data_IF_200875519929
#
_entry.id   IF_200875519929
#
_cell.length_a   1.000
_cell.length_b   1.000
_cell.length_c   1.000
_cell.angle_alpha   90.00
_cell.angle_beta   90.00
_cell.angle_gamma   90.00
#
_symmetry.space_group_name_H-M   'P 1'
#
loop_
_entity.id
_entity.type
_entity.pdbx_description
1 polymer ?
#
# COMPACT_ATOMS: atom_id res chain seq x y z
N UNK A 1 23.75 10.25 -26.85
CA UNK A 1 22.85 9.61 -28.18
C UNK A 1 22.60 8.03 -28.20
N UNK A 2 23.21 7.34 -28.65
CA UNK A 2 23.35 5.66 -28.92
C UNK A 2 22.66 5.02 -27.50
N UNK A 3 23.62 5.12 -26.24
CA UNK A 3 23.36 5.25 -25.35
C UNK A 3 21.92 4.88 -24.66
N UNK A 4 21.35 6.37 -24.59
CA UNK A 4 19.64 7.39 -24.47
C UNK A 4 19.16 6.65 -25.68
N UNK A 5 19.27 6.11 -26.53
CA UNK A 5 18.00 5.27 -27.00
C UNK A 5 18.03 3.75 -27.28
N UNK A 6 19.07 3.23 -27.00
CA UNK A 6 19.32 2.04 -26.10
C UNK A 6 18.68 1.69 -24.66
N UNK A 7 18.51 2.68 -23.67
CA UNK A 7 18.22 2.42 -22.59
C UNK A 7 16.69 3.07 -22.90
N UNK A 8 15.91 3.91 -23.79
CA UNK A 8 14.93 3.79 -24.68
C UNK A 8 14.19 2.65 -25.40
N UNK A 9 14.85 2.33 -25.81
CA UNK A 9 14.24 1.11 -26.29
C UNK A 9 13.93 -0.40 -25.12
N UNK A 10 14.90 -0.62 -24.58
CA UNK A 10 15.16 -1.87 -23.01
C UNK A 10 14.02 -1.03 -22.43
N UNK A 11 13.67 0.15 -21.76
CA UNK A 11 12.72 0.69 -21.00
C UNK A 11 11.32 0.37 -21.14
N UNK A 12 10.95 0.56 -22.46
CA UNK A 12 9.58 0.55 -22.71
C UNK A 12 8.69 -0.63 -22.77
N UNK A 13 9.53 -1.49 -23.15
CA UNK A 13 8.68 -2.81 -22.69
C UNK A 13 8.44 -3.42 -21.31
N UNK A 14 9.29 -3.07 -20.77
CA UNK A 14 9.41 -2.98 -18.73
C UNK A 14 8.08 -2.05 -18.46
N UNK A 15 8.57 -0.90 -19.27
CA UNK A 15 6.93 0.41 -18.53
C UNK A 15 5.47 -0.16 -18.68
N UNK A 16 5.76 -0.66 -20.12
CA UNK A 16 4.25 -1.07 -21.00
C UNK A 16 4.04 -2.50 -19.69
N UNK A 17 5.04 -3.55 -19.74
CA UNK A 17 4.54 -4.71 -18.74
C UNK A 17 3.91 -4.45 -17.08
N UNK A 18 4.73 -3.34 -16.82
CA UNK A 18 4.75 -2.51 -15.50
C UNK A 18 3.13 -2.27 -15.08
N UNK A 19 3.17 -1.03 -16.21
CA UNK A 19 1.94 -0.39 -16.17
C UNK A 19 0.03 -1.09 -16.43
N UNK A 20 0.80 -2.21 -17.40
CA UNK A 20 -0.66 -3.21 -17.37
C UNK A 20 -1.18 -4.07 -16.40
N UNK A 21 0.55 -4.46 -15.92
CA UNK A 21 0.59 -5.68 -14.67
C UNK A 21 -0.16 -4.44 -13.65
N UNK A 22 0.01 -3.51 -13.54
CA UNK A 22 -0.79 -2.78 -12.24
C UNK A 22 -1.84 -2.36 -12.26
N UNK A 23 -2.62 -2.35 -13.27
CA UNK A 23 -4.04 -1.93 -13.57
C UNK A 23 -5.15 -2.28 -12.45
N UNK A 24 -4.94 -3.59 -11.58
CA UNK A 24 -5.43 -3.82 -10.40
C UNK A 24 -5.24 -3.31 -9.35
N UNK A 25 -3.82 -1.96 -9.06
CA UNK A 25 -3.40 -1.51 -8.01
C UNK A 25 -4.59 -0.55 -8.22
N UNK A 26 -4.59 -0.25 -9.80
CA UNK A 26 -5.89 1.37 -9.74
C UNK A 26 -7.35 0.82 -9.19
N UNK A 27 -7.66 -0.62 -9.91
CA UNK A 27 -8.42 -0.68 -9.35
C UNK A 27 -8.97 -1.26 -7.95
N UNK A 28 -7.99 -1.71 -7.11
CA UNK A 28 -7.75 -1.55 -5.96
C UNK A 28 -7.58 -0.26 -5.14
N UNK A 29 -7.24 0.61 -5.23
CA UNK A 29 -7.46 1.65 -4.88
C UNK A 29 -8.82 2.55 -5.31
N UNK A 30 -9.54 2.34 -6.32
CA UNK A 30 -10.77 2.73 -6.45
C UNK A 30 -11.69 1.78 -5.33
N UNK A 31 -11.20 0.65 -5.41
CA UNK A 31 -12.75 -0.38 -3.94
C UNK A 31 -12.00 -0.01 -2.98
N UNK A 32 -11.16 0.30 -2.75
CA UNK A 32 -10.14 0.74 -0.87
C UNK A 32 -10.85 2.18 -0.80
N UNK A 33 -11.04 3.21 -1.50
CA UNK A 33 -11.92 4.20 -1.40
C UNK A 33 -13.04 5.00 -2.01
N UNK A 34 -13.98 3.46 -2.13
CA UNK A 34 -15.54 3.32 -2.87
C UNK A 34 -16.35 3.74 -1.62
N UNK A 35 -16.11 3.03 -0.72
CA UNK A 35 -16.82 3.65 0.40
C UNK A 35 -17.29 4.72 1.03
N UNK A 36 -16.58 5.88 0.68
CA UNK A 36 -16.05 7.15 1.29
C UNK A 36 -17.45 8.13 0.85
N UNK A 37 -17.48 7.39 -0.77
CA UNK A 37 -18.23 8.74 -1.16
C UNK A 37 -19.73 7.98 -1.39
N UNK A 38 -19.16 6.29 -1.30
CA UNK A 38 -21.12 5.59 -1.04
C UNK A 38 -21.80 5.22 0.30
N UNK A 39 -20.83 5.25 1.13
CA UNK A 39 -21.47 5.25 3.00
C UNK A 39 -22.96 6.33 2.64
N UNK A 40 -22.46 7.80 2.47
CA UNK A 40 -23.75 8.43 2.62
C UNK A 40 -24.16 8.47 1.25
N UNK A 41 -24.34 7.96 0.29
CA UNK A 41 -25.37 7.24 -1.29
C UNK A 41 -26.12 6.43 -0.24
N UNK A 42 -26.12 5.45 0.23
CA UNK A 42 -26.66 4.51 0.48
C UNK A 42 -27.40 4.54 2.07
N UNK A 43 -27.02 5.56 3.01
CA UNK A 43 -28.12 6.05 3.46
C UNK A 43 -28.62 7.01 3.66
N UNK A 44 -28.95 7.19 2.11
CA UNK A 44 -29.94 7.88 1.58
C UNK A 44 -30.88 7.26 1.35
N UNK A 45 -32.19 7.98 0.94
CA UNK A 45 -33.55 7.23 0.90
C UNK A 45 -34.02 7.11 -0.84
N UNK A 46 -32.65 7.47 -1.84
CA UNK A 46 -32.92 7.46 -3.01
C UNK A 46 -32.03 6.43 -3.74
N UNK A 47 -31.77 5.36 -2.75
CA UNK A 47 -31.08 4.37 -3.55
C UNK A 47 -31.41 3.09 -3.97
N UNK A 48 -30.98 2.78 -4.81
CA UNK A 48 -31.20 0.77 -5.52
C UNK A 48 -31.55 0.34 -4.02
N UNK A 49 -30.75 0.46 -3.23
CA UNK A 49 -30.15 -0.30 -1.82
C UNK A 49 -30.01 0.59 -0.50
N UNK A 50 -31.29 0.70 0.23
CA UNK A 50 -31.38 1.37 1.48
C UNK A 50 -30.55 0.73 2.58
N UNK A 51 -29.50 1.13 3.03
CA UNK A 51 -28.83 0.57 4.26
C UNK A 51 -28.88 0.88 5.54
N UNK A 52 -29.07 0.28 6.62
CA UNK A 52 -28.33 1.73 8.09
C UNK A 52 -26.77 1.79 8.25
N UNK A 53 -26.27 2.73 8.95
CA UNK A 53 -25.00 2.79 8.99
C UNK A 53 -24.70 1.80 9.59
N UNK A 54 -24.67 0.67 10.26
CA UNK A 54 -24.12 -0.74 10.83
C UNK A 54 -24.13 -1.54 9.36
N UNK A 55 -24.47 -1.79 8.21
CA UNK A 55 -24.64 -2.38 7.31
C UNK A 55 -23.73 -1.45 6.24
N UNK A 56 -23.19 -0.27 6.40
CA UNK A 56 -22.67 0.39 5.14
C UNK A 56 -21.06 0.16 6.09
N UNK A 57 -20.96 0.21 7.20
CA UNK A 57 -19.70 0.54 7.69
C UNK A 57 -19.28 -0.79 7.52
N UNK A 58 -20.07 -2.38 7.60
CA UNK A 58 -19.45 -3.88 7.33
C UNK A 58 -18.95 -3.08 6.19
N UNK A 59 -19.01 -2.86 4.86
CA UNK A 59 -18.65 -3.32 3.83
C UNK A 59 -17.17 -2.72 4.02
N UNK A 60 -16.80 -2.04 4.78
CA UNK A 60 -15.39 -1.70 4.96
C UNK A 60 -14.57 -2.90 5.60
N UNK A 61 -15.18 -3.55 6.70
CA UNK A 61 -14.59 -5.33 7.14
C UNK A 61 -14.69 -5.52 6.48
N UNK A 62 -15.56 -6.06 5.33
CA UNK A 62 -15.45 -7.38 5.02
C UNK A 62 -14.60 -7.11 4.09
N UNK A 63 -14.46 -5.23 2.91
CA UNK A 63 -13.04 -5.73 2.40
C UNK A 63 -11.53 -5.99 2.57
N UNK A 64 -11.28 -5.69 3.84
CA UNK A 64 -10.45 -5.60 4.85
C UNK A 64 -10.44 -7.39 5.63
N UNK A 65 -10.94 -7.86 5.50
CA UNK A 65 -11.43 -9.70 5.68
C UNK A 65 -10.77 -10.25 4.64
N UNK A 66 -11.56 -10.31 3.29
CA UNK A 66 -11.26 -10.18 1.99
C UNK A 66 -9.76 -10.36 1.57
N UNK A 67 -8.95 -9.16 2.50
CA UNK A 67 -7.66 -8.95 2.08
C UNK A 67 -6.93 -10.13 3.32
N UNK A 68 -7.32 -10.04 4.10
CA UNK A 68 -5.86 -10.85 5.29
C UNK A 68 -6.75 -12.40 3.94
N UNK A 69 -7.96 -12.92 4.02
CA UNK A 69 -8.26 -14.34 3.42
C UNK A 69 -7.55 -14.29 1.77
N UNK A 70 -7.09 -13.30 1.36
CA UNK A 70 -6.30 -13.14 0.09
C UNK A 70 -4.59 -13.69 0.34
N UNK A 71 -4.18 -13.70 1.92
CA UNK A 71 -3.06 -13.57 1.77
C UNK A 71 -2.47 -15.17 1.60
N UNK A 72 -3.02 -16.13 2.09
CA UNK A 72 -2.18 -17.33 1.82
C UNK A 72 -2.93 -18.10 0.56
N UNK A 73 -3.96 -17.31 -0.64
CA UNK A 73 -3.68 -17.87 -1.59
C UNK A 73 -2.44 -17.05 -2.48
N UNK A 74 -1.89 -16.14 -2.55
CA UNK A 74 -1.28 -15.05 -2.96
C UNK A 74 0.19 -15.95 -2.52
N UNK A 75 0.66 -16.15 -1.21
CA UNK A 75 1.78 -16.71 -1.39
C UNK A 75 2.10 -18.36 -1.72
N UNK A 76 0.71 -19.48 -1.62
CA UNK A 76 1.16 -20.37 -2.87
C UNK A 76 0.51 -20.68 -3.95
N UNK A 77 0.10 -19.02 -4.39
CA UNK A 77 0.02 -18.97 -5.89
C UNK A 77 1.08 -18.38 -6.53
N UNK A 78 2.12 -17.55 -6.27
CA UNK A 78 3.22 -16.99 -7.00
C UNK A 78 4.19 -17.68 -7.10
N UNK A 79 4.34 -19.13 -6.22
CA UNK A 79 5.22 -19.82 -6.40
C UNK A 79 5.03 -21.13 -7.49
N UNK A 80 3.58 -21.26 -6.68
CA UNK A 80 3.32 -22.46 -7.82
C UNK A 80 2.82 -22.34 -9.16
N UNK A 81 1.72 -21.01 -9.42
CA UNK A 81 1.29 -20.26 -10.89
C UNK A 81 2.21 -19.89 -11.55
N UNK A 82 3.23 -18.70 -11.16
CA UNK A 82 3.87 -18.19 -11.41
C UNK A 82 3.10 -16.05 -11.23
N UNK A 83 4.36 -15.70 -11.01
CA UNK A 83 4.18 -14.66 -10.57
C UNK A 83 2.75 -13.36 -12.02
N UNK A 84 2.91 -13.78 -12.74
CA UNK A 84 2.27 -13.05 -14.28
C UNK A 84 0.71 -13.70 -13.95
N UNK A 85 0.77 -15.07 -13.78
CA UNK A 85 -0.88 -15.82 -13.60
C UNK A 85 -1.56 -15.38 -12.53
N UNK A 86 -0.69 -14.93 -11.03
CA UNK A 86 -1.35 -15.20 -10.15
C UNK A 86 -2.09 -13.28 -10.27
N UNK A 87 -1.46 -12.32 -11.10
CA UNK A 87 -1.90 -11.15 -11.75
C UNK A 87 -3.01 -11.06 -12.40
N UNK A 88 -3.03 -12.38 -13.06
CA UNK A 88 -4.31 -12.62 -13.79
C UNK A 88 -5.20 -12.88 -12.96
N UNK A 89 -5.42 -13.40 -12.46
CA UNK A 89 -6.35 -14.39 -10.87
C UNK A 89 -6.46 -13.23 -10.24
N UNK A 90 -5.88 -12.19 -10.14
CA UNK A 90 -6.14 -10.83 -8.71
C UNK A 90 -7.22 -10.11 -9.92
N UNK A 91 -6.90 -10.02 -11.42
CA UNK A 91 -7.86 -9.31 -11.96
C UNK A 91 -8.97 -9.84 -12.36
N UNK A 92 -8.93 -10.96 -12.38
CA UNK A 92 -10.25 -11.58 -12.79
C UNK A 92 -11.73 -11.41 -11.27
N UNK A 93 -10.82 -11.79 -10.13
CA UNK A 93 -11.34 -11.16 -9.01
C UNK A 93 -11.88 -10.02 -8.62
N UNK A 94 -11.16 -9.15 -9.57
CA UNK A 94 -11.61 -7.47 -9.75
C UNK A 94 -12.77 -7.17 -10.48
N UNK A 95 -12.52 -8.02 -11.59
CA UNK A 95 -13.49 -7.70 -12.82
C UNK A 95 -14.76 -8.31 -12.31
N UNK A 96 -15.15 -9.60 -11.45
CA UNK A 96 -16.11 -10.30 -10.82
C UNK A 96 -16.47 -9.21 -9.82
N UNK A 97 -15.81 -8.68 -8.86
CA UNK A 97 -16.24 -7.56 -7.95
C UNK A 97 -17.27 -7.07 -8.77
N UNK A 98 -16.45 -5.74 -9.59
CA UNK A 98 -17.11 -4.69 -10.09
C UNK A 98 -18.20 -5.08 -10.69
N UNK A 99 -18.41 -6.23 -11.66
CA UNK A 99 -19.66 -6.87 -12.16
C UNK A 99 -20.55 -6.88 -11.24
N UNK A 100 -20.41 -7.44 -9.85
CA UNK A 100 -21.42 -7.55 -9.12
C UNK A 100 -21.92 -6.44 -8.36
N UNK A 101 -20.92 -5.36 -8.08
CA UNK A 101 -21.53 -3.92 -7.87
C UNK A 101 -22.10 -3.14 -8.75
N UNK A 102 -22.24 -3.54 -10.39
CA UNK A 102 -22.77 -3.13 -10.74
C UNK A 102 -24.23 -3.54 -11.06
N UNK A 103 -24.35 -4.64 -11.10
CA UNK A 103 -25.38 -5.54 -10.98
C UNK A 103 -26.72 -5.68 -9.50
N UNK A 104 -25.76 -5.25 -8.93
CA UNK A 104 -26.34 -5.69 -7.49
C UNK A 104 -27.62 -5.00 -6.97
N UNK A 105 -28.86 -6.19 -6.27
CA UNK A 105 -30.03 -5.85 -6.09
C UNK A 105 -29.93 -5.67 -4.78
N UNK A 106 -29.08 -6.35 -3.63
CA UNK A 106 -29.01 -6.78 -2.41
C UNK A 106 -27.74 -6.61 -1.57
N UNK A 107 -27.75 -6.51 -0.69
CA UNK A 107 -26.91 -6.35 0.37
C UNK A 107 -25.48 -7.12 0.18
N UNK A 108 -26.05 -8.38 0.66
CA UNK A 108 -25.22 -9.66 0.36
C UNK A 108 -23.89 -9.82 -0.88
N UNK A 109 -24.77 -9.28 -1.64
CA UNK A 109 -23.84 -9.46 -3.44
C UNK A 109 -22.97 -8.39 -3.04
N UNK A 110 -23.13 -7.15 -2.21
CA UNK A 110 -22.15 -6.34 -2.51
C UNK A 110 -21.08 -6.29 -1.01
N UNK A 111 -21.90 -7.38 -0.16
CA UNK A 111 -20.61 -7.63 0.62
C UNK A 111 -19.97 -8.65 0.49
N UNK A 112 -20.36 -9.88 -0.67
CA UNK A 112 -19.74 -11.27 -1.56
C UNK A 112 -18.35 -10.17 -2.27
N UNK A 113 -19.21 -9.39 -2.96
CA UNK A 113 -18.22 -8.36 -4.05
C UNK A 113 -17.02 -7.33 -3.36
N UNK A 114 -17.32 -6.65 -2.34
CA UNK A 114 -16.26 -6.13 -1.41
C UNK A 114 -15.26 -7.37 -0.84
N UNK A 115 -15.42 -8.83 -0.18
CA UNK A 115 -14.71 -9.34 -0.23
C UNK A 115 -13.88 -9.83 -1.11
N UNK A 116 -14.11 -10.44 -2.59
CA UNK A 116 -14.05 -10.48 -3.72
C UNK A 116 -12.36 -9.53 -3.77
N UNK A 117 -12.69 -8.29 -3.84
CA UNK A 117 -12.53 -6.67 -3.95
C UNK A 117 -11.44 -6.64 -3.24
N UNK A 118 -10.81 -7.16 -1.99
CA UNK A 118 -9.99 -7.34 -0.90
C UNK A 118 -9.27 -8.58 -1.19
N UNK A 119 -9.98 -9.32 -1.60
CA UNK A 119 -8.89 -10.25 -1.52
C UNK A 119 -7.90 -10.17 -3.24
N UNK A 120 -8.72 -9.84 -4.08
CA UNK A 120 -7.80 -9.55 -5.14
C UNK A 120 -7.06 -8.21 -5.34
N UNK A 121 -7.27 -7.28 -4.17
CA UNK A 121 -5.94 -6.28 -3.75
C UNK A 121 -5.09 -6.99 -3.63
N UNK A 122 -5.19 -7.57 -2.20
CA UNK A 122 -3.83 -8.29 -1.48
C UNK A 122 -2.74 -9.18 -2.39
N UNK A 123 -4.24 -10.05 -3.00
CA UNK A 123 -2.90 -10.69 -4.27
C UNK A 123 -2.48 -10.10 -5.23
N UNK A 124 -2.93 -9.05 -5.82
CA UNK A 124 -2.14 -7.67 -6.53
C UNK A 124 -0.91 -7.20 -6.02
N UNK A 125 -0.91 -6.59 -4.84
CA UNK A 125 0.22 -6.21 -3.71
C UNK A 125 1.27 -6.63 -3.36
N UNK A 126 0.75 -8.02 -3.29
CA UNK A 126 2.14 -9.02 -3.44
C UNK A 126 2.64 -9.61 -4.40
N UNK A 127 2.03 -10.11 -5.61
CA UNK A 127 2.47 -10.22 -6.92
C UNK A 127 3.31 -9.41 -7.93
N UNK A 128 2.75 -7.89 -7.80
CA UNK A 128 2.91 -7.41 -8.83
C UNK A 128 4.48 -6.77 -8.46
N UNK A 129 4.98 -6.22 -7.23
CA UNK A 129 5.74 -5.93 -6.81
C UNK A 129 7.22 -7.01 -6.99
N UNK A 130 7.00 -8.12 -6.81
CA UNK A 130 8.06 -9.51 -7.27
C UNK A 130 7.58 -9.62 -8.57
N UNK A 131 6.58 -9.61 -9.49
CA UNK A 131 6.81 -9.22 -11.33
C UNK A 131 7.98 -8.40 -11.65
N UNK A 132 7.56 -7.02 -10.87
CA UNK A 132 8.24 -5.91 -11.28
C UNK A 132 9.66 -5.86 -10.96
N UNK A 133 10.04 -6.34 -9.50
CA UNK A 133 11.37 -6.37 -9.20
C UNK A 133 12.56 -7.27 -10.12
N UNK A 134 11.14 -8.42 -10.15
CA UNK A 134 12.20 -9.51 -11.32
C UNK A 134 12.45 -9.52 -13.26
N UNK A 135 11.27 -8.38 -13.22
CA UNK A 135 11.38 -7.86 -14.74
C UNK A 135 12.22 -7.04 -14.95
N UNK A 136 12.67 -5.73 -13.81
CA UNK A 136 12.88 -4.49 -14.10
C UNK A 136 14.77 -4.74 -13.98
N UNK A 137 15.48 -4.46 -14.44
CA UNK A 137 17.05 -3.83 -15.13
C UNK A 137 17.30 -2.69 -13.62
N UNK A 138 18.44 -3.39 -12.87
CA UNK A 138 18.38 -2.35 -11.50
C UNK A 138 18.42 -0.80 -11.52
N UNK A 139 18.81 0.10 -12.46
CA UNK A 139 18.82 1.02 -12.76
C UNK A 139 17.67 1.91 -12.80
N UNK A 140 16.31 1.23 -13.56
CA UNK A 140 14.95 1.46 -13.20
C UNK A 140 14.29 0.90 -12.26
N UNK A 141 14.33 0.16 -11.62
CA UNK A 141 13.43 -1.00 -10.56
C UNK A 141 12.98 -0.50 -9.97
N UNK A 142 13.55 1.05 -8.93
CA UNK A 142 12.87 1.58 -8.14
C UNK A 142 12.17 2.53 -8.71
N UNK A 143 11.78 3.06 -9.65
CA UNK A 143 10.87 3.74 -10.47
C UNK A 143 9.83 2.87 -10.70
N UNK A 144 9.70 2.23 -11.44
CA UNK A 144 9.07 1.30 -11.63
C UNK A 144 8.40 0.45 -10.69
N UNK A 145 8.75 0.52 -9.63
CA UNK A 145 8.42 -0.37 -8.13
C UNK A 145 7.42 0.91 -7.22
N UNK A 146 7.80 1.87 -7.82
CA UNK A 146 6.88 3.37 -7.38
C UNK A 146 5.42 3.52 -8.36
N UNK A 147 5.60 2.79 -9.36
CA UNK A 147 4.21 3.24 -9.91
C UNK A 147 2.85 2.20 -9.63
N UNK A 148 3.38 1.15 -8.83
CA UNK A 148 2.42 0.39 -8.17
C UNK A 148 1.08 1.04 -7.18
N UNK A 149 2.31 1.64 -6.28
CA UNK A 149 1.39 3.07 -5.52
C UNK A 149 0.87 4.32 -5.43
N UNK A 150 1.59 4.51 -6.95
CA UNK A 150 1.19 5.91 -7.58
C UNK A 150 -0.47 5.21 -8.30
N UNK A 151 -0.43 4.56 -9.25
CA UNK A 151 -1.67 3.43 -9.70
C UNK A 151 -2.75 2.96 -8.30
N UNK A 152 -2.82 2.79 -7.09
CA UNK A 152 -3.21 2.95 -6.42
C UNK A 152 -4.03 4.23 -5.91
N UNK A 153 -3.06 5.19 -5.81
CA UNK A 153 -3.43 6.48 -5.51
C UNK A 153 -4.71 7.07 -6.59
N UNK A 154 -4.00 6.92 -7.74
CA UNK A 154 -4.97 6.98 -8.87
C UNK A 154 -6.37 6.44 -9.36
N UNK A 155 -5.93 5.24 -8.39
CA UNK A 155 -7.41 4.89 -8.38
C UNK A 155 -8.58 5.86 -7.30
N UNK A 156 -7.89 5.70 -5.90
CA UNK A 156 -8.59 6.83 -4.87
C UNK A 156 -9.03 7.88 -5.71
N UNK A 157 -8.26 8.97 -6.24
CA UNK A 157 -8.95 10.23 -7.47
C UNK A 157 -9.75 9.75 -8.08
N UNK A 158 -10.00 9.00 -9.21
CA UNK A 158 -10.88 8.17 -9.69
C UNK A 158 -12.09 7.72 -9.08
N UNK A 159 -12.24 6.91 -7.74
CA UNK A 159 -13.11 6.64 -6.99
C UNK A 159 -14.04 8.13 -6.77
N UNK A 160 -12.93 8.92 -5.99
CA UNK A 160 -13.75 10.66 -5.07
C UNK A 160 -14.38 10.98 -6.43
N UNK A 161 -13.38 11.17 -7.10
CA UNK A 161 -14.32 12.04 -8.89
C UNK A 161 -15.49 11.32 -8.70
N UNK A 162 -15.51 10.10 -9.77
CA UNK A 162 -16.59 9.42 -10.07
C UNK A 162 -17.92 9.16 -8.71
N UNK A 163 -17.81 8.68 -8.14
CA UNK A 163 -18.54 7.91 -6.99
C UNK A 163 -18.83 9.47 -6.59
N UNK A 164 -18.76 10.14 -6.25
CA UNK A 164 -19.39 11.68 -5.71
C UNK A 164 -20.04 12.37 -6.86
N UNK A 165 -19.32 12.36 -7.81
CA UNK A 165 -20.20 13.17 -9.04
C UNK A 165 -21.14 12.77 -10.32
N UNK A 166 -21.07 11.52 -10.43
CA UNK A 166 -21.11 10.75 -10.97
C UNK A 166 -22.34 9.85 -10.64
N UNK A 167 -23.49 9.34 -11.76
CA UNK A 167 -24.35 7.95 -11.16
C UNK A 167 -23.39 6.48 -10.86
N UNK A 168 -24.50 5.73 -9.87
CA UNK A 168 -24.03 4.73 -9.04
C UNK A 168 -22.90 3.46 -9.94
N UNK A 169 -23.80 3.87 -11.37
CA UNK A 169 -23.20 2.85 -12.17
C UNK A 169 -21.80 2.90 -12.66
N UNK A 170 -21.28 4.27 -12.93
CA UNK A 170 -20.42 4.69 -13.84
C UNK A 170 -18.82 3.94 -12.89
N UNK A 171 -18.92 4.07 -11.30
CA UNK A 171 -17.70 3.78 -11.23
C UNK A 171 -17.27 2.23 -11.51
N UNK A 172 -18.59 1.21 -11.46
CA UNK A 172 -18.41 -0.13 -11.64
C UNK A 172 -18.33 -1.14 -13.12
N UNK A 173 -18.30 0.31 -13.76
CA UNK A 173 -17.81 0.15 -15.79
C UNK A 173 -16.73 0.58 -15.18
N UNK A 174 -16.17 1.58 -14.98
CA UNK A 174 -14.65 1.88 -14.98
C UNK A 174 -13.70 0.90 -14.62
N UNK A 175 -14.35 0.44 -13.05
CA UNK A 175 -13.54 -0.75 -12.87
C UNK A 175 -13.61 -1.95 -13.32
N UNK A 176 -14.61 -2.29 -13.74
CA UNK A 176 -14.76 -3.79 -15.42
C UNK A 176 -13.82 -3.07 -16.43
N UNK A 177 -13.41 -2.01 -17.38
CA UNK A 177 -12.89 -1.73 -17.99
C UNK A 177 -10.94 -1.90 -17.30
N UNK A 178 -11.37 -1.25 -16.49
CA UNK A 178 -9.44 -1.32 -15.93
C UNK A 178 -9.09 -2.73 -15.66
N UNK A 179 -9.76 -3.89 -15.31
CA UNK A 179 -9.67 -4.98 -14.60
C UNK A 179 -9.13 -5.97 -15.80
N UNK A 180 -10.54 -5.39 -16.62
CA UNK A 180 -11.08 -6.20 -17.88
C UNK A 180 -9.55 -5.61 -19.08
N UNK A 181 -8.93 -4.88 -19.54
CA UNK A 181 -7.81 -4.67 -19.97
C UNK A 181 -6.61 -5.12 -19.51
N UNK A 182 -6.70 -5.17 -18.11
CA UNK A 182 -5.34 -6.14 -17.30
C UNK A 182 -5.64 -7.43 -17.95
N UNK A 183 -6.89 -8.29 -17.42
CA UNK A 183 -6.84 -9.61 -17.76
C UNK A 183 -7.00 -9.63 -19.20
N UNK A 184 -6.84 -8.92 -20.27
CA UNK A 184 -6.96 -9.42 -21.66
C UNK A 184 -5.35 -9.51 -22.53
N UNK A 185 -5.00 -8.05 -21.58
CA UNK A 185 -3.90 -7.23 -22.57
C UNK A 185 -2.64 -8.08 -21.41
N UNK A 186 -2.51 -8.02 -20.49
CA UNK A 186 -1.44 -8.78 -19.59
C UNK A 186 -0.84 -10.00 -19.73
N UNK A 187 -1.49 -10.81 -20.14
CA UNK A 187 -1.51 -12.35 -20.54
C UNK A 187 -0.37 -12.47 -22.19
N UNK A 188 -0.02 -11.38 -22.59
CA UNK A 188 0.82 -11.06 -23.72
C UNK A 188 2.02 -10.82 -23.45
N UNK A 189 2.23 -10.49 -21.90
CA UNK A 189 3.82 -9.89 -21.30
C UNK A 189 4.34 -10.80 -20.88
N UNK A 190 5.99 -11.13 -21.12
CA UNK A 190 6.64 -12.15 -20.82
C UNK A 190 6.11 -12.55 -19.34
N UNK A 191 6.12 -13.38 -18.42
CA UNK A 191 6.41 -14.56 -17.13
C UNK A 191 7.72 -13.84 -16.66
N UNK A 192 7.88 -13.90 -15.34
CA UNK A 192 9.47 -13.56 -14.65
C UNK A 192 10.05 -14.82 -15.08
N UNK A 193 11.57 -14.19 -15.96
CA UNK A 193 12.73 -15.01 -16.14
C UNK A 193 13.00 -15.68 -14.69
N UNK A 194 12.88 -14.96 -13.09
CA UNK A 194 13.67 -15.62 -12.24
C UNK A 194 12.56 -17.19 -11.64
N UNK A 195 11.46 -16.43 -12.30
CA UNK A 195 10.35 -18.05 -12.21
C UNK A 195 10.59 -19.08 -13.24
N UNK A 196 10.92 -18.93 -14.42
CA UNK A 196 11.27 -19.86 -15.46
C UNK A 196 12.78 -20.57 -14.82
N UNK A 197 13.64 -19.72 -14.73
CA UNK A 197 14.72 -19.93 -13.94
C UNK A 197 14.97 -21.38 -12.50
N UNK A 198 13.41 -20.82 -11.70
CA UNK A 198 12.74 -21.58 -10.42
C UNK A 198 12.20 -23.06 -11.22
N UNK A 199 12.04 -23.03 -12.03
CA UNK A 199 11.09 -24.36 -12.51
C UNK A 199 12.01 -24.51 -13.55
N UNK A 200 13.45 -24.49 -13.54
CA UNK A 200 14.35 -25.42 -14.61
C UNK A 200 13.81 -25.13 -15.97
N UNK A 201 12.82 -24.00 -16.03
CA UNK A 201 12.86 -24.08 -17.26
C UNK A 201 13.69 -23.03 -18.52
N UNK A 202 15.27 -22.84 -18.71
CA UNK A 202 15.91 -21.98 -19.32
C UNK A 202 15.39 -20.86 -20.31
N UNK A 203 15.31 -22.04 -21.45
CA UNK A 203 14.98 -21.60 -22.51
C UNK A 203 14.03 -20.25 -22.68
N UNK A 204 13.09 -20.89 -21.96
CA UNK A 204 11.62 -19.69 -21.49
C UNK A 204 12.08 -18.43 -20.83
N UNK A 205 13.33 -18.97 -20.15
CA UNK A 205 13.86 -17.48 -19.09
C UNK A 205 14.29 -16.52 -20.49
N UNK A 206 15.03 -17.30 -21.46
CA UNK A 206 15.90 -16.28 -22.07
C UNK A 206 14.81 -16.11 -23.36
N UNK A 207 14.15 -16.26 -23.78
CA UNK A 207 12.79 -15.58 -24.19
C UNK A 207 11.87 -14.83 -23.54
N UNK A 208 11.59 -14.74 -22.48
CA UNK A 208 11.26 -13.96 -21.62
C UNK A 208 12.50 -12.72 -21.51
N UNK A 209 13.59 -12.44 -21.12
CA UNK A 209 14.54 -11.93 -21.37
C UNK A 209 14.48 -11.02 -22.42
N UNK A 210 14.76 -11.35 -24.00
CA UNK A 210 14.67 -10.84 -25.08
C UNK A 210 13.93 -10.39 -25.29
N UNK A 211 12.56 -10.71 -24.90
CA UNK A 211 11.11 -9.47 -24.81
C UNK A 211 10.96 -8.23 -23.65
N UNK A 212 12.16 -8.05 -22.91
CA UNK A 212 11.82 -7.26 -21.92
C UNK A 212 12.90 -6.33 -22.29
N UNK A 213 14.06 -6.90 -22.86
CA UNK A 213 15.37 -5.97 -23.60
C UNK A 213 16.11 -6.88 -24.35
N UNK A 214 16.77 -5.67 -25.52
CA UNK A 214 17.66 -6.17 -26.37
C UNK A 214 19.01 -6.25 -25.98
N UNK A 215 19.48 -7.28 -24.80
CA UNK A 215 20.44 -7.05 -24.84
C UNK A 215 21.40 -8.05 -25.02
N UNK A 216 22.76 -7.90 -26.05
CA UNK A 216 23.30 -8.50 -26.64
C UNK A 216 24.22 -9.80 -25.57
N UNK A 217 24.18 -9.57 -24.07
CA UNK A 217 24.81 -10.31 -23.00
C UNK A 217 23.71 -11.06 -22.27
N UNK A 218 22.89 -11.40 -23.08
CA UNK A 218 21.80 -12.17 -21.67
C UNK A 218 21.97 -14.03 -21.44
N UNK A 219 22.82 -14.07 -22.34
CA UNK A 219 23.78 -15.51 -21.43
C UNK A 219 24.48 -15.40 -20.17
N UNK A 220 24.89 -14.00 -19.79
CA UNK A 220 25.57 -13.41 -18.93
C UNK A 220 24.47 -13.80 -17.70
N UNK A 221 22.92 -12.59 -17.87
CA UNK A 221 22.15 -12.23 -17.13
C UNK A 221 21.35 -13.06 -16.60
N UNK A 222 21.08 -14.86 -17.54
CA UNK A 222 20.72 -15.70 -17.20
C UNK A 222 21.41 -16.64 -16.41
N UNK A 223 22.83 -16.11 -16.35
CA UNK A 223 23.85 -16.76 -15.23
C UNK A 223 23.59 -16.39 -13.71
N UNK A 224 23.98 -14.91 -13.88
CA UNK A 224 23.28 -14.43 -12.72
C UNK A 224 22.10 -14.26 -11.91
N UNK A 225 20.84 -14.73 -13.01
CA UNK A 225 19.69 -14.91 -12.39
C UNK A 225 19.66 -16.32 -11.60
N UNK A 226 20.08 -17.64 -12.21
CA UNK A 226 20.60 -18.90 -11.92
C UNK A 226 21.41 -18.78 -10.17
N UNK A 227 22.51 -18.17 -10.43
CA UNK A 227 23.39 -17.82 -9.54
C UNK A 227 21.82 -17.62 -8.15
N UNK A 228 22.05 -16.22 -8.19
CA UNK A 228 20.57 -15.79 -7.17
C UNK A 228 19.45 -16.81 -6.71
N UNK A 229 18.72 -16.99 -8.03
CA UNK A 229 18.30 -18.13 -7.51
C UNK A 229 18.34 -19.47 -6.66
N UNK A 230 19.65 -19.74 -7.27
CA UNK A 230 20.15 -21.14 -6.44
C UNK A 230 20.65 -20.72 -4.87
N UNK A 231 21.32 -19.45 -4.09
CA UNK A 231 21.75 -18.77 -3.38
C UNK A 231 19.84 -18.90 -2.51
N UNK A 232 18.90 -18.58 -3.25
CA UNK A 232 17.68 -18.60 -2.63
C UNK A 232 17.24 -19.60 -2.20
N UNK A 233 17.42 -20.81 -3.24
CA UNK A 233 17.45 -22.14 -2.83
C UNK A 233 18.42 -23.09 -1.28
N UNK A 234 19.43 -22.28 -1.20
CA UNK A 234 20.20 -22.71 -0.16
C UNK A 234 20.75 -22.08 1.04
N UNK A 235 20.35 -20.95 0.91
CA UNK A 235 20.21 -19.53 1.75
C UNK A 235 19.00 -19.39 2.54
N UNK A 236 18.07 -20.20 2.42
CA UNK A 236 16.95 -19.92 3.23
C UNK A 236 17.39 -20.56 4.84
N UNK A 237 16.33 -19.26 5.60
CA UNK A 237 16.71 -19.05 6.80
C UNK A 237 16.01 -20.22 7.11
N UNK A 238 15.90 -20.83 8.65
CA UNK A 238 14.66 -21.17 9.47
C UNK A 238 13.60 -20.48 9.80
N UNK A 239 12.23 -20.48 9.28
CA UNK A 239 11.69 -19.60 9.82
C UNK A 239 11.63 -19.18 11.50
N UNK A 240 12.36 -20.05 12.46
CA UNK A 240 12.56 -20.06 13.59
C UNK A 240 13.14 -19.15 14.00
N UNK A 241 14.63 -18.92 13.17
CA UNK A 241 15.30 -17.71 13.17
C UNK A 241 14.78 -16.53 13.48
N UNK A 242 13.37 -16.23 13.10
CA UNK A 242 12.69 -14.62 13.10
C UNK A 242 12.76 -13.97 14.42
N UNK A 243 12.50 -15.57 14.94
CA UNK A 243 12.27 -14.89 16.71
C UNK A 243 13.20 -15.42 17.44
N UNK A 244 13.99 -16.17 17.43
CA UNK A 244 15.53 -17.05 17.85
C UNK A 244 16.95 -15.67 17.62
N UNK A 245 16.92 -15.17 16.78
CA UNK A 245 18.12 -14.11 16.54
C UNK A 245 17.37 -12.43 17.02
N UNK A 246 18.13 -12.26 17.90
CA UNK A 246 18.20 -10.78 18.01
C UNK A 246 17.49 -9.46 17.64
N UNK A 247 18.59 -9.69 16.03
CA UNK A 247 18.15 -8.70 15.56
C UNK A 247 17.07 -8.45 14.57
N UNK A 248 16.58 -9.71 14.25
CA UNK A 248 15.43 -10.45 13.71
C UNK A 248 14.38 -9.79 14.67
N UNK A 249 14.47 -10.41 15.93
CA UNK A 249 13.16 -9.82 16.70
C UNK A 249 13.16 -8.61 16.64
N UNK A 250 14.40 -7.24 16.90
CA UNK A 250 13.84 -6.19 16.93
C UNK A 250 13.19 -5.38 15.30
N UNK A 251 13.47 -6.07 14.31
CA UNK A 251 12.93 -5.78 13.22
C UNK A 251 12.03 -6.25 12.93
N UNK A 252 10.99 -7.32 13.37
CA UNK A 252 9.92 -8.03 13.60
C UNK A 252 9.21 -6.95 14.22
N UNK A 253 9.54 -6.61 16.12
CA UNK A 253 9.21 -5.31 16.64
C UNK A 253 8.85 -4.02 16.10
N UNK A 254 9.80 -4.15 15.38
CA UNK A 254 9.87 -2.31 14.42
C UNK A 254 8.81 -2.31 13.27
N UNK A 255 8.67 -3.79 12.45
CA UNK A 255 7.89 -3.72 11.73
C UNK A 255 6.26 -3.73 12.30
N UNK A 256 5.86 -4.56 13.44
CA UNK A 256 4.75 -4.79 13.70
C UNK A 256 3.91 -3.11 14.53
N UNK A 257 5.22 -2.65 14.98
CA UNK A 257 4.70 -1.19 15.34
C UNK A 257 4.74 -0.46 14.03
N UNK A 258 5.66 0.24 13.30
CA UNK A 258 5.86 1.07 12.13
C UNK A 258 4.32 0.96 11.47
N UNK A 259 4.07 -0.60 11.04
CA UNK A 259 2.81 -0.67 10.27
C UNK A 259 1.13 -0.79 10.79
N UNK A 260 1.35 -1.35 11.71
CA UNK A 260 0.18 -1.07 12.84
C UNK A 260 -0.07 0.00 12.96
N UNK A 261 0.57 1.09 13.52
CA UNK A 261 0.75 2.40 13.63
C UNK A 261 0.09 3.40 12.84
N UNK A 262 0.30 2.92 11.32
CA UNK A 262 0.12 3.54 10.38
C UNK A 262 -2.04 3.49 10.28
N UNK A 263 -2.28 2.55 10.59
CA UNK A 263 -3.69 2.54 10.62
C UNK A 263 -4.92 2.94 12.20
N UNK A 264 -3.73 3.11 12.98
CA UNK A 264 -4.22 3.74 14.53
C UNK A 264 -3.94 5.02 14.34
N UNK A 265 -3.09 5.94 13.50
CA UNK A 265 -3.02 7.12 12.72
C UNK A 265 -4.12 7.45 11.35
N UNK A 266 -5.16 6.81 11.46
CA UNK A 266 -6.11 6.78 10.84
C UNK A 266 -6.35 6.41 9.40
N UNK A 267 -5.08 6.11 8.68
CA UNK A 267 -4.77 6.05 7.39
C UNK A 267 -6.35 5.46 6.46
N UNK A 268 -6.88 3.64 7.40
CA UNK A 268 -7.78 3.57 6.79
C UNK A 268 -9.00 3.99 7.03
N UNK A 269 -9.38 4.75 8.00
CA UNK A 269 -10.58 5.50 8.24
C UNK A 269 -10.70 6.42 7.43
N UNK A 270 -9.68 7.41 7.25
CA UNK A 270 -9.72 8.75 6.66
C UNK A 270 -10.06 8.49 5.03
N UNK A 271 -9.75 7.29 4.44
CA UNK A 271 -9.72 6.75 3.26
C UNK A 271 -11.22 6.12 3.00
N UNK A 272 -11.39 5.62 3.87
CA UNK A 272 -13.12 4.80 3.62
C UNK A 272 -14.03 5.82 3.84
N UNK A 273 -13.70 6.95 4.87
CA UNK A 273 -14.87 7.71 5.44
C UNK A 273 -14.52 9.08 5.28
N UNK A 274 -13.62 9.44 4.40
CA UNK A 274 -13.34 10.74 4.32
C UNK A 274 -14.72 11.84 3.65
N UNK A 275 -15.84 11.22 3.23
CA UNK A 275 -17.09 11.89 3.32
C UNK A 275 -17.97 12.42 4.50
N UNK A 276 -18.46 10.56 4.88
CA UNK A 276 -18.50 11.19 6.45
C UNK A 276 -18.46 11.96 7.39
N UNK A 277 -16.87 11.66 7.78
CA UNK A 277 -16.20 12.94 8.32
C UNK A 277 -16.17 14.12 7.78
N UNK A 278 -15.84 14.39 6.46
CA UNK A 278 -16.11 15.86 6.35
C UNK A 278 -18.03 16.57 5.94
N UNK A 279 -18.81 15.89 5.83
CA UNK A 279 -20.70 15.74 6.88
C UNK A 279 -20.40 16.47 7.35
N UNK A 280 -20.02 15.71 8.58
CA UNK A 280 -19.52 15.61 10.09
C UNK A 280 -19.06 17.02 10.38
N UNK A 281 -18.35 17.35 9.75
CA UNK A 281 -17.62 18.70 10.28
C UNK A 281 -18.33 20.04 9.67
N UNK A 282 -19.52 19.57 8.28
CA UNK A 282 -20.68 20.53 8.49
C UNK A 282 -20.24 21.68 8.04
N UNK A 283 -19.17 22.23 6.79
CA UNK A 283 -18.59 22.74 6.78
C UNK A 283 -19.70 23.65 5.14
N UNK A 284 -19.57 24.83 5.45
CA UNK A 284 -20.04 25.92 4.48
C UNK A 284 -19.06 26.34 3.88
N UNK A 285 -17.92 26.51 3.82
CA UNK A 285 -17.19 27.09 2.61
C UNK A 285 -16.91 26.04 1.76
N UNK A 286 -16.96 24.54 1.24
CA UNK A 286 -16.77 23.63 0.75
C UNK A 286 -17.40 22.36 0.78
N UNK A 287 -18.05 21.20 -0.12
CA UNK A 287 -18.51 20.60 -0.03
C UNK A 287 -17.55 19.39 0.31
N UNK A 288 -17.98 18.14 0.73
CA UNK A 288 -17.20 17.11 1.48
C UNK A 288 -16.84 16.42 0.19
N UNK A 289 -17.83 16.43 -1.21
CA UNK A 289 -17.05 15.91 -2.42
C UNK A 289 -15.75 16.06 -3.01
N UNK A 290 -15.70 17.70 -3.02
CA UNK A 290 -14.80 19.06 -3.42
C UNK A 290 -13.45 18.56 -2.55
N UNK A 291 -13.72 18.80 -1.61
CA UNK A 291 -12.73 18.46 -0.75
C UNK A 291 -12.09 17.05 -0.09
N UNK A 292 -12.60 15.62 -0.62
CA UNK A 292 -12.38 14.56 -0.96
C UNK A 292 -11.42 14.70 -2.35
N UNK A 293 -11.72 15.11 -3.18
CA UNK A 293 -11.07 15.02 -4.99
C UNK A 293 -9.84 15.61 -4.73
N UNK A 294 -9.85 16.87 -3.61
CA UNK A 294 -8.88 17.34 -3.66
C UNK A 294 -7.40 16.63 -2.72
N UNK A 295 -7.74 16.15 -1.40
CA UNK A 295 -7.27 15.57 -0.72
C UNK A 295 -6.78 13.83 -1.60
N UNK A 296 -7.15 13.38 -2.46
CA UNK A 296 -6.94 12.57 -3.09
C UNK A 296 -5.60 12.90 -3.83
N UNK A 297 -5.80 14.16 -4.81
CA UNK A 297 -4.77 14.80 -5.50
C UNK A 297 -3.83 15.16 -4.53
N UNK A 298 -3.97 15.41 -3.57
CA UNK A 298 -2.44 16.24 -2.73
C UNK A 298 -2.00 15.09 -2.39
N UNK A 299 -2.76 13.96 -1.35
CA UNK A 299 -1.81 12.58 -1.87
C UNK A 299 -1.19 11.58 -3.16
N UNK A 300 -1.50 12.07 -3.83
CA UNK A 300 -0.77 11.38 -5.58
C UNK A 300 0.51 12.14 -5.40
N UNK A 301 -0.19 12.85 -5.24
CA UNK A 301 0.74 14.39 -6.08
C UNK A 301 2.47 14.46 -4.65
N UNK A 302 2.05 14.38 -3.20
CA UNK A 302 2.56 14.10 -2.18
C UNK A 302 3.28 12.99 -2.20
N UNK A 303 2.87 11.91 -2.77
CA UNK A 303 3.32 10.22 -2.86
C UNK A 303 4.49 10.24 -3.78
N UNK A 304 4.27 10.93 -5.08
CA UNK A 304 5.34 11.73 -5.79
C UNK A 304 6.45 12.05 -5.81
N UNK A 305 6.17 12.99 -5.16
CA UNK A 305 7.38 13.83 -4.31
C UNK A 305 8.05 13.23 -3.15
N UNK A 306 7.62 12.19 -2.44
CA UNK A 306 7.87 11.80 -1.20
C UNK A 306 9.55 10.65 -1.71
N UNK A 307 8.64 9.82 -3.06
CA UNK A 307 9.70 9.33 -3.81
C UNK A 307 11.26 9.52 -4.31
N UNK A 308 10.89 11.00 -4.33
CA UNK A 308 12.26 11.87 -5.36
C UNK A 308 13.16 12.20 -4.17
N UNK A 309 12.26 12.76 -2.71
CA UNK A 309 13.41 13.22 -1.45
C UNK A 309 13.73 12.14 -0.78
N UNK A 310 13.59 10.81 -0.82
CA UNK A 310 13.09 9.82 0.61
C UNK A 310 15.02 9.26 0.32
N UNK A 311 15.67 9.29 -0.95
CA UNK A 311 16.70 9.30 -0.67
C UNK A 311 17.75 10.53 -0.62
N UNK A 312 17.21 11.58 -0.82
CA UNK A 312 17.83 12.69 0.09
C UNK A 312 18.10 13.18 1.09
N UNK A 313 17.10 12.42 1.99
CA UNK A 313 16.93 13.24 3.73
C UNK A 313 16.91 12.19 4.13
N UNK A 314 16.67 10.47 4.21
CA UNK A 314 16.41 9.55 4.72
C UNK A 314 15.35 9.35 5.10
N UNK A 315 15.25 8.17 5.71
CA UNK A 315 14.38 7.48 6.18
C UNK A 315 13.31 7.63 7.46
N UNK A 316 14.31 8.04 8.46
CA UNK A 316 13.97 8.28 9.86
C UNK A 316 13.53 10.01 9.78
N UNK A 317 13.92 10.42 9.35
CA UNK A 317 14.34 12.08 9.68
C UNK A 317 12.37 12.76 9.40
N UNK A 318 12.21 11.96 7.61
CA UNK A 318 10.97 11.76 7.05
C UNK A 318 9.63 11.40 7.80
N UNK A 319 9.72 10.21 8.48
CA UNK A 319 9.04 9.55 9.52
C UNK A 319 8.36 10.39 10.96
N UNK A 320 9.94 10.87 11.61
CA UNK A 320 9.95 12.21 12.12
C UNK A 320 8.81 13.30 12.18
N UNK A 321 8.94 14.02 10.94
CA UNK A 321 8.31 14.66 10.39
C UNK A 321 6.90 14.23 9.75
N UNK A 322 6.73 13.63 9.34
CA UNK A 322 5.65 13.13 9.29
C UNK A 322 4.55 12.60 10.24
N UNK A 323 4.85 12.30 11.19
CA UNK A 323 4.42 11.58 11.80
C UNK A 323 3.78 13.11 12.98
N UNK A 324 5.06 13.75 13.19
CA UNK A 324 4.35 15.30 13.75
C UNK A 324 3.42 16.26 13.47
N UNK A 325 3.95 16.77 11.52
CA UNK A 325 2.76 17.10 11.19
C UNK A 325 1.35 16.76 11.18
N UNK A 326 0.98 15.13 10.73
CA UNK A 326 0.39 14.64 10.63
C UNK A 326 -0.75 14.17 12.20
N UNK A 327 0.19 14.31 13.29
CA UNK A 327 -0.49 14.21 14.58
C UNK A 327 -1.19 15.62 14.70
N UNK A 328 -0.50 17.07 14.34
CA UNK A 328 -0.89 18.29 14.89
C UNK A 328 -2.19 18.46 13.43
N UNK A 329 -2.05 17.90 12.42
CA UNK A 329 -3.46 17.99 11.96
C UNK A 329 -4.53 16.71 12.36
N UNK A 330 -4.28 16.08 12.57
CA UNK A 330 -5.63 15.17 13.85
C UNK A 330 -5.57 15.90 15.12
N UNK A 331 -4.90 16.56 15.92
CA UNK A 331 -5.36 17.25 16.61
C UNK A 331 -6.03 18.58 16.49
N UNK A 332 -5.76 19.15 15.45
CA UNK A 332 -6.58 20.44 15.62
C UNK A 332 -7.87 20.24 14.64
N UNK A 333 -8.04 18.84 14.10
CA UNK A 333 -9.14 18.10 13.33
C UNK A 333 -10.24 17.40 14.96
N UNK A 334 -9.42 17.06 16.01
CA UNK A 334 -10.33 16.87 17.33
C UNK A 334 -10.59 17.44 17.83
N UNK A 335 -9.97 18.76 18.19
CA UNK A 335 -10.33 19.33 18.51
C UNK A 335 -11.54 20.79 18.73
N UNK A 336 -11.34 20.59 16.89
CA UNK A 336 -12.45 21.14 16.42
C UNK A 336 -13.99 20.36 16.55
N UNK A 337 -13.74 19.33 16.41
CA UNK A 337 -14.79 18.20 16.25
C UNK A 337 -15.79 17.98 18.12
N UNK A 338 -14.63 18.41 19.10
CA UNK A 338 -15.04 18.05 20.18
C UNK A 338 -15.98 19.51 20.60
N UNK A 339 -14.90 20.68 19.93
CA UNK A 339 -15.53 21.91 20.03
C UNK A 339 -16.98 21.99 19.74
N UNK A 340 -17.70 21.53 18.40
CA UNK A 340 -18.58 20.88 18.08
C UNK A 340 -19.70 20.07 19.00
N UNK A 341 -19.30 19.15 19.20
CA UNK A 341 -19.87 18.66 20.55
C UNK A 341 -20.16 18.97 21.72
N UNK A 342 -19.92 19.60 22.23
CA UNK A 342 -20.07 20.65 22.94
C UNK A 342 -20.85 21.50 22.81
N UNK A 343 -21.40 21.71 21.70
CA UNK A 343 -22.18 23.21 20.69
C UNK A 343 -22.08 24.40 21.10
N UNK A 344 -20.79 24.55 20.66
CA UNK A 344 -19.95 25.99 20.54
C UNK A 344 -20.07 26.12 18.93
N UNK A 345 -20.20 27.54 18.75
CA UNK A 345 -20.64 27.68 17.50
C UNK A 345 -19.11 27.78 16.44
N UNK A 346 -18.92 26.60 15.98
CA UNK A 346 -17.91 26.50 14.75
C UNK A 346 -18.27 26.92 13.29
N UNK A 347 -19.23 27.78 12.97
CA UNK A 347 -19.47 27.84 11.45
C UNK A 347 -18.70 28.74 10.86
N UNK A 348 -18.31 29.87 11.59
CA UNK A 348 -17.11 30.60 11.19
C UNK A 348 -15.75 29.84 10.47
N UNK A 349 -15.45 28.86 11.17
CA UNK A 349 -14.40 28.30 11.08
C UNK A 349 -14.75 26.73 11.11
N UNK A 350 -15.74 26.19 10.74
CA UNK A 350 -15.95 25.07 10.01
C UNK A 350 -14.97 24.77 8.37
N UNK A 351 -14.04 25.34 7.84
CA UNK A 351 -13.13 25.13 6.80
C UNK A 351 -12.19 24.22 7.90
N UNK A 352 -11.51 24.49 9.08
CA UNK A 352 -10.55 23.63 9.64
C UNK A 352 -10.38 22.52 9.20
N UNK A 353 -10.97 21.24 8.71
CA UNK A 353 -11.46 20.17 8.71
C UNK A 353 -10.97 19.80 7.60
N UNK A 354 -11.24 20.34 7.07
CA UNK A 354 -10.86 20.23 5.73
C UNK A 354 -9.50 20.51 5.17
N UNK A 355 -9.13 21.79 5.79
CA UNK A 355 -7.70 22.14 5.84
C UNK A 355 -7.00 20.96 6.25
N UNK A 356 -7.62 20.59 7.63
CA UNK A 356 -6.21 19.94 8.21
C UNK A 356 -6.79 18.37 7.62
N UNK A 357 -7.41 17.72 6.78
CA UNK A 357 -7.53 16.53 6.23
C UNK A 357 -6.61 16.68 4.66
N UNK A 358 -6.75 18.24 3.90
CA UNK A 358 -5.68 18.42 3.07
C UNK A 358 -4.01 18.21 3.89
N UNK A 359 -3.81 19.07 4.84
CA UNK A 359 -2.55 18.88 5.40
C UNK A 359 -2.12 17.22 5.78
N UNK A 360 -2.87 16.52 6.23
CA UNK A 360 -2.44 15.48 6.61
C UNK A 360 -2.44 14.68 5.19
N UNK A 361 -3.24 14.68 4.11
CA UNK A 361 -2.90 14.06 3.24
C UNK A 361 -1.05 14.13 2.21
N UNK A 362 -0.83 15.47 2.96
CA UNK A 362 0.71 15.34 2.06
C UNK A 362 1.43 15.02 3.51
N UNK A 363 1.23 15.28 4.80
CA UNK A 363 2.52 15.33 5.56
C UNK A 363 2.28 13.15 6.23
N UNK A 364 1.61 13.02 5.80
CA UNK A 364 1.18 11.90 5.79
C UNK A 364 2.39 10.87 4.57
N UNK A 365 1.69 11.14 3.31
CA UNK A 365 2.39 10.90 1.78
C UNK A 365 3.85 10.73 2.15
N UNK A 366 4.06 11.93 2.40
CA UNK A 366 6.27 12.23 2.73
C UNK A 366 6.63 11.27 3.12
N UNK A 367 6.39 10.63 4.67
CA UNK A 367 6.44 9.89 5.35
C UNK A 367 6.21 9.12 5.58
N UNK A 368 5.05 8.31 6.65
CA UNK A 368 3.95 7.47 6.84
C UNK A 368 3.76 6.71 5.78
N UNK A 369 2.86 7.40 4.58
CA UNK A 369 2.74 6.47 3.60
C UNK A 369 3.78 5.87 2.83
N UNK A 370 5.20 6.19 2.75
CA UNK A 370 5.95 5.14 1.94
C UNK A 370 7.18 4.53 2.31
N UNK A 371 7.70 5.18 3.45
CA UNK A 371 8.96 5.19 4.14
C UNK A 371 8.74 3.30 4.87
N UNK A 372 7.47 3.32 5.43
CA UNK A 372 6.99 1.94 6.24
C UNK A 372 7.59 0.64 5.01
N UNK A 373 6.99 1.12 3.71
CA UNK A 373 7.22 0.22 2.60
C UNK A 373 8.31 -0.52 2.47
N UNK A 374 9.38 0.99 2.29
CA UNK A 374 10.82 0.96 1.56
C UNK A 374 11.56 0.37 3.37
N UNK A 375 11.26 0.44 4.37
CA UNK A 375 11.84 0.13 5.50
C UNK A 375 11.61 -1.56 5.88
N UNK A 376 10.53 -2.28 5.22
CA UNK A 376 10.18 -3.29 5.56
C UNK A 376 10.77 -4.16 4.24
N UNK A 377 11.42 -3.62 3.31
CA UNK A 377 12.21 -4.69 2.43
C UNK A 377 13.78 -4.35 2.76
N UNK A 378 14.52 -3.06 3.60
CA UNK A 378 15.54 -3.05 3.92
C UNK A 378 16.35 -3.77 5.45
N UNK A 379 14.82 -3.84 6.26
CA UNK A 379 15.56 -4.35 7.60
C UNK A 379 15.54 -5.72 8.32
N UNK A 380 15.09 -6.36 7.13
CA UNK A 380 14.95 -8.00 7.22
C UNK A 380 16.45 -8.73 6.57
N UNK A 381 17.37 -9.93 7.45
CA UNK A 381 17.77 -10.01 6.25
C UNK A 381 17.98 -10.44 5.38
N UNK A 382 18.86 -11.18 4.21
CA UNK A 382 18.27 -11.78 3.20
C UNK A 382 17.55 -13.34 3.04
N UNK A 383 17.91 -13.90 4.18
CA UNK A 383 17.69 -15.07 4.20
C UNK A 383 16.37 -15.33 5.31
N UNK A 384 15.45 -14.78 5.42
CA UNK A 384 14.63 -14.86 6.34
C UNK A 384 13.44 -13.31 5.97
N UNK A 385 14.13 -12.71 4.37
CA UNK A 385 13.40 -11.64 4.76
C UNK A 385 11.80 -11.25 4.03
N UNK A 386 11.51 -12.99 3.29
CA UNK A 386 10.12 -12.97 2.46
C UNK A 386 9.50 -13.56 3.59
N UNK A 387 9.52 -14.15 4.81
CA UNK A 387 8.98 -14.77 5.84
C UNK A 387 8.47 -13.43 6.95
N UNK A 388 9.76 -12.73 7.11
CA UNK A 388 9.45 -11.00 7.97
C UNK A 388 8.14 -10.75 6.70
N UNK A 389 8.98 -10.11 5.92
CA UNK A 389 7.74 -8.90 4.84
C UNK A 389 6.16 -9.63 4.95
N UNK A 390 6.02 -10.97 5.01
CA UNK A 390 4.73 -11.84 5.01
C UNK A 390 3.85 -11.13 6.29
N UNK A 391 4.78 -11.59 7.27
CA UNK A 391 4.18 -10.91 8.78
C UNK A 391 3.94 -10.05 9.26
N UNK A 392 4.91 -8.79 7.91
CA UNK A 392 4.71 -7.07 8.34
C UNK A 392 3.53 -6.52 7.89
N UNK A 393 2.95 -7.94 6.97
CA UNK A 393 1.73 -7.27 6.04
C UNK A 393 1.13 -7.97 6.74
N UNK A 394 0.85 -8.98 6.87
CA UNK A 394 -0.20 -9.57 8.00
C UNK A 394 -0.72 -8.94 9.21
N UNK A 395 0.61 -7.92 9.72
CA UNK A 395 0.10 -7.24 10.56
C UNK A 395 -0.77 -5.79 10.19
N UNK A 396 -0.27 -5.18 9.15
CA UNK A 396 -0.72 -4.50 8.20
C UNK A 396 -2.02 -4.18 8.08
N UNK A 397 -2.79 -5.44 7.52
CA UNK A 397 -4.07 -5.59 7.12
C UNK A 397 -4.87 -6.19 8.71
N UNK A 398 -4.31 -6.23 9.25
CA UNK A 398 -5.21 -7.47 10.50
C UNK A 398 -5.22 -5.78 11.79
N UNK A 399 -4.38 -4.82 11.81
CA UNK A 399 -4.30 -3.21 12.50
C UNK A 399 -5.14 -2.86 11.64
N UNK A 400 -5.28 -2.41 10.05
CA UNK A 400 -6.67 -2.17 9.55
C UNK A 400 -7.74 -2.38 9.46
N UNK A 401 -8.14 -3.85 9.97
CA UNK A 401 -9.43 -4.19 10.85
C UNK A 401 -9.55 -4.02 12.33
N UNK A 402 -8.74 -3.80 12.83
CA UNK A 402 -9.04 -3.71 14.26
C UNK A 402 -9.42 -2.05 14.37
N UNK A 403 -8.58 -0.89 13.75
CA UNK A 403 -8.33 0.33 13.40
C UNK A 403 -9.86 0.88 12.99
N UNK A 404 -9.97 0.29 11.92
CA UNK A 404 -11.90 0.63 12.00
C UNK A 404 -12.82 0.12 12.44
N UNK A 405 -12.75 -1.05 12.83
CA UNK A 405 -13.99 -1.42 14.09
C UNK A 405 -13.95 -0.60 15.15
N UNK A 406 -12.62 -0.17 15.98
CA UNK A 406 -12.60 0.54 16.89
C UNK A 406 -13.12 2.13 16.52
N UNK A 407 -12.65 2.85 15.26
CA UNK A 407 -13.12 3.34 15.03
C UNK A 407 -14.61 4.12 14.86
N UNK A 408 -15.12 3.15 14.10
CA UNK A 408 -16.58 2.64 14.27
C UNK A 408 -17.79 2.53 15.41
N UNK A 409 -17.20 1.79 16.54
CA UNK A 409 -17.44 1.53 18.02
C UNK A 409 -17.25 2.98 18.70
N UNK A 410 -15.85 3.86 18.78
CA UNK A 410 -15.77 5.08 19.04
C UNK A 410 -16.97 5.98 18.60
N UNK A 411 -16.53 5.94 17.35
CA UNK A 411 -17.75 7.21 16.51
C UNK A 411 -19.67 7.10 16.95
N UNK A 412 -19.68 5.63 17.16
CA UNK A 412 -21.32 5.29 17.81
C UNK A 412 -21.41 6.09 19.11
N UNK A 413 -20.46 5.36 19.99
CA UNK A 413 -20.79 5.71 21.31
C UNK A 413 -20.74 6.81 22.42
N UNK A 414 -19.28 7.72 21.42
CA UNK A 414 -18.91 9.07 21.99
C UNK A 414 -18.71 10.42 21.36
N UNK A 415 -19.49 10.16 19.94
CA UNK A 415 -19.28 10.94 18.28
C UNK A 415 -17.57 10.93 18.20
N UNK A 416 -17.78 11.75 16.96
CA UNK A 416 -16.22 11.83 16.04
C UNK A 416 -15.63 12.39 16.74
N UNK A 417 -15.06 12.85 17.47
CA UNK A 417 -13.65 13.43 18.04
C UNK A 417 -13.30 12.34 18.73
N UNK A 418 -13.97 11.33 19.47
CA UNK A 418 -13.18 10.25 20.38
C UNK A 418 -12.14 9.67 19.40
N UNK A 419 -12.49 9.01 18.12
CA UNK A 419 -11.29 8.34 17.71
C UNK A 419 -10.58 9.05 17.52
N UNK A 420 -10.56 10.52 16.79
CA UNK A 420 -9.34 11.36 16.22
C UNK A 420 -8.65 11.55 17.81
N UNK A 421 -8.98 11.49 19.24
CA UNK A 421 -8.00 11.47 20.01
C UNK A 421 -7.23 10.58 20.15
N UNK A 422 -7.89 9.00 19.92
CA UNK A 422 -6.85 8.32 19.54
C UNK A 422 -5.88 8.21 18.61
N UNK A 423 -6.25 8.75 17.55
CA UNK A 423 -5.42 8.88 16.50
C UNK A 423 -4.45 9.70 16.61
N UNK A 424 -4.35 10.66 16.82
CA UNK A 424 -3.87 12.19 17.45
C UNK A 424 -3.02 11.22 19.00
N UNK A 425 -2.84 10.80 19.53
CA UNK A 425 -1.74 9.86 20.49
C UNK A 425 -1.22 8.99 19.79
N UNK A 426 -1.58 8.17 18.81
CA UNK A 426 -0.82 7.64 18.65
C UNK A 426 0.31 8.16 18.08
N UNK A 427 -0.21 9.41 16.81
CA UNK A 427 1.05 9.67 16.35
C UNK A 427 1.71 10.31 16.83
N UNK A 428 1.94 11.02 18.09
CA UNK A 428 3.10 12.16 18.66
C UNK A 428 3.77 10.58 19.36
N UNK A 429 3.36 9.39 20.22
CA UNK A 429 3.73 7.99 20.67
C UNK A 429 4.75 7.56 19.32
N UNK A 430 4.43 7.68 17.74
CA UNK A 430 5.41 7.33 17.05
C UNK A 430 6.53 8.11 16.61
N UNK A 431 6.00 9.58 17.09
CA UNK A 431 7.49 10.42 16.98
C UNK A 431 8.13 9.74 17.69
N UNK A 432 7.86 9.49 19.40
CA UNK A 432 8.79 9.33 19.91
C UNK A 432 9.60 7.42 19.59
N UNK A 433 8.83 6.53 19.42
CA UNK A 433 9.44 5.42 19.00
C UNK A 433 10.51 5.84 17.79
N UNK A 434 9.94 6.45 16.83
CA UNK A 434 10.69 6.37 15.72
C UNK A 434 12.16 7.03 15.92
N UNK A 435 12.09 8.17 17.11
CA UNK A 435 13.08 8.90 17.60
C UNK A 435 14.45 8.00 18.02
N UNK A 436 13.71 6.90 18.92
CA UNK A 436 14.59 5.75 19.90
C UNK A 436 14.81 3.99 19.46
N UNK A 437 13.63 4.13 18.30
CA UNK A 437 13.92 2.28 17.77
C UNK A 437 14.21 2.35 16.51
N UNK A 438 13.57 3.15 15.36
CA UNK A 438 13.95 3.17 13.93
C UNK A 438 15.64 3.46 13.21
N UNK A 439 16.23 2.67 13.11
CA UNK A 439 17.39 2.84 12.78
C UNK A 439 17.44 3.80 11.14
N UNK A 440 18.47 4.77 10.89
CA UNK A 440 18.49 5.24 9.86
C UNK A 440 19.04 4.16 8.52
N UNK A 441 18.55 4.02 7.54
CA UNK A 441 18.88 3.28 6.70
C UNK A 441 19.38 3.85 5.51
N UNK A 442 19.52 5.17 5.03
CA UNK A 442 19.63 5.64 4.15
C UNK A 442 21.24 5.08 3.96
N UNK A 443 21.94 4.78 2.82
CA UNK A 443 23.20 4.33 2.27
C UNK A 443 23.76 3.29 3.13
N UNK A 444 23.00 2.76 3.68
CA UNK A 444 23.12 1.35 4.65
C UNK A 444 23.16 0.50 3.66
N UNK A 445 24.61 -0.70 3.89
CA UNK A 445 23.97 -2.41 3.37
C UNK A 445 23.18 -3.11 4.21
N UNK A 446 22.67 -3.89 4.14
CA UNK A 446 21.77 -4.72 4.75
C UNK A 446 22.86 -5.51 6.24
N UNK A 447 23.97 -5.92 6.10
CA UNK A 447 24.99 -6.46 6.65
C UNK A 447 24.95 -5.25 7.72
N UNK A 448 25.19 -3.61 7.43
CA UNK A 448 25.64 -3.03 8.19
C UNK A 448 23.81 -2.53 9.30
N UNK A 449 22.82 -2.56 8.61
CA UNK A 449 21.63 -2.80 9.38
C UNK A 449 21.17 -3.95 10.54
N UNK A 450 22.36 -4.62 9.97
CA UNK A 450 21.71 -6.28 11.08
C UNK A 450 22.57 -5.59 12.24
N UNK A 451 23.85 -5.21 12.21
CA UNK A 451 24.21 -4.87 13.06
C UNK A 451 24.08 -3.45 14.06
N UNK A 452 23.90 -2.67 13.21
CA UNK A 452 22.56 -1.27 14.33
C UNK A 452 21.83 -2.51 14.70
N UNK A 453 20.74 -3.27 14.60
CA UNK A 453 19.95 -3.60 15.49
C UNK A 453 20.85 -4.56 16.47
N UNK A 454 21.66 -5.03 16.50
CA UNK A 454 22.59 -5.90 17.47
C UNK A 454 23.00 -5.20 18.40
N UNK A 455 22.86 -3.79 18.26
CA UNK A 455 23.28 -2.63 19.19
C UNK A 455 25.51 -2.56 18.57
N UNK A 456 25.59 -3.25 17.68
CA UNK A 456 27.02 -3.60 17.23
C UNK A 456 27.67 -2.20 16.52
N UNK A 457 28.31 -1.30 16.70
CA UNK A 457 29.08 -0.84 15.34
C UNK A 457 29.72 -1.47 14.62
N UNK A 458 29.54 -0.97 13.15
CA UNK A 458 30.40 -1.04 11.73
C UNK A 458 31.79 -1.42 11.63
N UNK A 459 32.39 -0.42 12.60
CA UNK A 459 33.79 -0.05 12.79
C UNK A 459 34.60 -1.67 13.67
N UNK A 460 33.13 -2.17 14.43
CA UNK A 460 33.80 -3.60 15.11
C UNK A 460 34.53 -4.99 14.78
N UNK A 461 33.93 -4.62 13.75
CA UNK A 461 34.78 -6.01 12.44
C UNK A 461 35.52 -5.70 11.92
N UNK A 462 36.15 -4.67 11.53
CA UNK A 462 37.06 -4.14 10.69
C UNK A 462 38.46 -4.41 11.98
N UNK A 463 37.89 -4.04 13.02
CA UNK A 463 39.38 -4.43 13.72
C UNK A 463 39.27 -6.09 14.18
N UNK A 464 38.18 -6.78 14.64
CA UNK A 464 38.27 -7.85 14.39
C UNK A 464 38.92 -9.17 13.53
N UNK A 465 38.74 -8.51 12.27
CA UNK A 465 39.08 -9.22 10.73
C UNK A 465 40.21 -8.40 10.67
N UNK A 466 40.72 -7.50 11.45
CA UNK A 466 42.20 -7.18 11.50
C UNK A 466 43.43 -8.39 12.55
N UNK A 467 42.62 -8.74 13.33
CA UNK A 467 42.98 -8.94 14.68
C UNK A 467 43.34 -10.76 14.24
N UNK A 468 42.93 -11.13 13.06
CA UNK A 468 42.50 -12.97 12.63
C UNK A 468 43.40 -12.60 11.24
N UNK A 469 44.21 -11.48 11.10
CA UNK A 469 45.28 -11.55 9.98
C UNK A 469 46.67 -11.66 10.41
#
# INVERSE_FOLDING_TARGET
MLADKKVLRDLLPQVVATILGTLMATSDGMTYGWTSPMIPYFLSNETHIVMTLDQAEWMETINLLGAAAGLPFTILGVDYLGRKTSMIISAIFGCICWILLLVSTNLYVIYFARFLAGMAGDMCFVAAPMYIAEIAVPKIRGFLASLIYLQMLLGIVIIYTTGSLLPYYVPPIIGIVLTSCQFILFPFMPESPYYYVYKNKEEKAKTALLRLRSDPDIDKEITEIKQAVERQKTEKGRPQDLILIRSNRIALFIMFILNGSQHFIGISVILMNLHVILNEAGSIYIEPASAAIIFSVIMLVSAGIASLIMDKFGRKFLLVISESLTGVALLVMTIYFHLKHLEFDVINVSWIPAACVMFYAATFKIGLGLVPIVVTAEIFPTTIKAIGMTIADCVYVVAAVISINIYSVMFKSFGIYAPFYLFTSCSFLMVIFTIFWIPETKGKTLDEIQLMLKGEKATDRKISNSIHI
#
